data_IF_404553375123
#
_entry.id   IF_404553375123
#
_cell.length_a   1.000
_cell.length_b   1.000
_cell.length_c   1.000
_cell.angle_alpha   90.00
_cell.angle_beta   90.00
_cell.angle_gamma   90.00
#
_symmetry.space_group_name_H-M   'P 1'
#
loop_
_entity.id
_entity.type
_entity.pdbx_description
1 polymer ?
#
# COMPACT_ATOMS: atom_id res chain seq x y z
N UNK A 1 28.02 -11.36 -13.63
CA UNK A 1 27.26 -10.33 -13.09
C UNK A 1 26.24 -9.94 -14.09
N UNK A 2 25.91 -10.47 -15.68
CA UNK A 2 25.19 -9.92 -16.63
C UNK A 2 23.49 -10.43 -16.62
N UNK A 3 23.75 -11.81 -16.41
CA UNK A 3 22.32 -12.71 -16.14
C UNK A 3 21.32 -12.04 -15.43
N UNK A 4 21.55 -12.01 -13.98
CA UNK A 4 20.26 -11.39 -13.21
C UNK A 4 19.89 -10.20 -13.78
N UNK A 5 20.35 -9.06 -14.12
CA UNK A 5 20.39 -8.07 -14.70
C UNK A 5 19.43 -7.90 -16.19
N UNK A 6 19.94 -8.85 -16.90
CA UNK A 6 18.98 -9.00 -18.05
C UNK A 6 17.84 -9.70 -18.06
N UNK A 7 17.68 -10.85 -16.92
CA UNK A 7 16.63 -11.86 -16.78
C UNK A 7 15.62 -10.13 -15.84
N UNK A 8 16.07 -9.82 -14.68
CA UNK A 8 15.54 -8.87 -14.09
C UNK A 8 14.56 -7.51 -15.35
N UNK A 9 15.62 -7.29 -15.93
CA UNK A 9 14.55 -6.54 -17.26
C UNK A 9 13.45 -6.57 -18.15
N UNK A 10 13.76 -7.89 -18.46
CA UNK A 10 12.52 -8.79 -19.07
C UNK A 10 11.32 -8.90 -18.36
N UNK A 11 11.59 -9.93 -16.81
CA UNK A 11 10.67 -9.86 -16.10
C UNK A 11 10.67 -9.44 -14.92
N UNK A 12 10.37 -7.72 -15.15
CA UNK A 12 10.11 -6.72 -13.80
C UNK A 12 9.01 -6.86 -12.84
N UNK A 13 8.02 -6.94 -13.84
CA UNK A 13 6.67 -6.83 -13.21
C UNK A 13 6.99 -8.64 -12.41
N UNK A 14 7.31 -9.65 -12.65
CA UNK A 14 7.30 -10.74 -12.25
C UNK A 14 8.16 -10.91 -11.56
N UNK A 15 8.86 -10.41 -11.26
CA UNK A 15 10.14 -10.17 -10.12
C UNK A 15 9.69 -9.63 -8.85
N UNK A 16 9.02 -8.13 -9.15
CA UNK A 16 8.27 -7.69 -8.60
C UNK A 16 7.20 -8.47 -7.21
N UNK A 17 6.09 -8.91 -8.18
CA UNK A 17 5.33 -9.71 -7.66
C UNK A 17 5.88 -10.71 -6.98
N UNK A 18 6.87 -11.37 -6.65
CA UNK A 18 7.56 -12.72 -6.51
C UNK A 18 8.23 -12.12 -5.10
N UNK A 19 9.08 -10.73 -4.97
CA UNK A 19 9.63 -9.87 -4.56
C UNK A 19 8.75 -9.30 -3.51
N UNK A 20 7.47 -8.44 -3.22
CA UNK A 20 6.66 -8.42 -2.84
C UNK A 20 6.23 -9.06 -1.76
N UNK A 21 5.12 -10.57 -2.40
CA UNK A 21 4.71 -11.38 -1.62
C UNK A 21 5.94 -12.03 -0.60
N UNK A 22 7.06 -11.64 -0.94
CA UNK A 22 8.39 -12.84 -0.26
C UNK A 22 8.78 -11.75 1.41
N UNK A 23 8.77 -10.41 0.84
CA UNK A 23 9.13 -9.41 1.72
C UNK A 23 7.88 -9.22 2.69
N UNK A 24 6.50 -9.16 2.36
CA UNK A 24 5.78 -8.77 3.05
C UNK A 24 5.57 -9.45 3.85
N UNK A 25 5.61 -11.13 3.26
CA UNK A 25 5.51 -12.27 4.72
C UNK A 25 6.30 -12.35 5.64
N UNK A 26 7.31 -12.25 5.16
CA UNK A 26 9.00 -12.19 5.75
C UNK A 26 8.92 -11.46 6.86
N UNK A 27 8.78 -10.13 6.34
CA UNK A 27 8.51 -9.10 7.38
C UNK A 27 7.31 -9.26 8.77
N UNK A 28 6.37 -9.88 8.38
CA UNK A 28 4.78 -10.22 8.97
C UNK A 28 4.95 -11.35 10.18
N UNK A 29 5.90 -12.53 9.08
CA UNK A 29 5.76 -13.38 10.28
C UNK A 29 6.15 -13.68 11.48
N UNK A 30 7.44 -12.87 11.56
CA UNK A 30 7.45 -12.92 13.26
C UNK A 30 6.43 -12.08 14.35
N UNK A 31 5.97 -11.33 13.73
CA UNK A 31 4.45 -10.58 14.54
C UNK A 31 3.94 -11.55 15.04
N UNK A 32 3.21 -12.09 13.38
CA UNK A 32 2.51 -12.97 13.41
C UNK A 32 2.41 -13.89 14.64
N UNK A 33 3.85 -14.74 14.56
CA UNK A 33 4.36 -15.94 15.48
C UNK A 33 4.50 -15.28 16.86
N UNK A 34 4.78 -14.21 16.93
CA UNK A 34 4.88 -13.43 18.66
C UNK A 34 3.47 -13.07 18.96
N UNK A 35 2.40 -13.13 18.19
CA UNK A 35 0.87 -12.60 19.08
C UNK A 35 0.03 -14.12 19.08
N UNK A 36 0.95 -15.36 18.51
CA UNK A 36 0.16 -16.42 18.92
C UNK A 36 0.85 -17.19 19.95
N UNK A 37 1.82 -16.67 20.27
CA UNK A 37 2.46 -17.26 21.46
C UNK A 37 3.54 -18.46 20.66
N UNK A 38 4.03 -18.14 19.29
CA UNK A 38 4.98 -19.46 19.31
C UNK A 38 6.62 -18.83 19.30
N UNK A 39 6.65 -17.42 19.72
CA UNK A 39 8.07 -17.47 19.79
C UNK A 39 8.11 -17.00 21.69
N UNK A 40 9.51 -17.31 21.56
CA UNK A 40 10.20 -17.45 23.14
C UNK A 40 10.03 -15.77 23.76
N UNK A 41 9.63 -14.33 22.54
CA UNK A 41 9.70 -13.30 23.51
C UNK A 41 8.77 -12.58 22.92
N UNK A 42 7.90 -11.51 23.21
CA UNK A 42 7.20 -10.76 22.65
C UNK A 42 7.22 -9.92 21.78
N UNK A 43 7.29 -9.62 20.25
CA UNK A 43 7.29 -8.72 19.48
C UNK A 43 6.36 -7.49 19.90
N UNK A 44 6.99 -6.02 20.07
CA UNK A 44 5.88 -4.90 19.88
C UNK A 44 5.05 -4.64 19.21
N UNK A 45 3.95 -4.36 18.91
CA UNK A 45 2.97 -4.07 18.36
C UNK A 45 3.14 -3.49 16.62
N UNK A 46 4.24 -2.44 16.76
CA UNK A 46 4.78 -1.49 15.73
C UNK A 46 4.99 -3.04 14.78
N UNK A 47 6.05 -3.52 14.81
CA UNK A 47 6.88 -4.28 14.20
C UNK A 47 5.89 -5.29 13.30
N UNK A 48 4.27 -5.31 13.57
CA UNK A 48 3.21 -5.79 12.65
C UNK A 48 3.00 -5.23 11.56
N UNK A 49 3.45 -3.47 11.74
CA UNK A 49 3.02 -2.80 9.98
C UNK A 49 4.12 -2.95 9.19
N UNK A 50 5.53 -3.57 9.46
CA UNK A 50 6.38 -3.99 8.86
C UNK A 50 6.41 -4.66 7.67
N UNK A 51 4.95 -5.69 7.50
CA UNK A 51 4.71 -6.13 5.93
C UNK A 51 4.50 -5.36 5.03
N UNK A 52 3.86 -4.04 5.37
CA UNK A 52 3.29 -3.08 4.54
C UNK A 52 4.34 -2.53 3.64
N UNK A 53 5.13 -2.67 4.11
CA UNK A 53 6.46 -1.68 2.97
C UNK A 53 7.17 -2.89 2.24
N UNK A 54 6.57 -4.38 2.37
CA UNK A 54 7.12 -5.28 1.01
C UNK A 54 7.09 -4.96 -0.47
N UNK A 55 6.02 -4.15 -0.64
CA UNK A 55 5.80 -3.63 -2.38
C UNK A 55 6.94 -2.76 -2.36
N UNK A 56 6.70 -1.78 -1.43
CA UNK A 56 7.47 -0.70 -1.70
C UNK A 56 9.01 -1.11 -1.69
N UNK A 57 9.21 -2.01 -0.81
CA UNK A 57 10.69 -2.95 -0.87
C UNK A 57 11.00 -3.38 -2.50
N UNK A 58 9.64 -4.38 -2.61
CA UNK A 58 9.72 -5.04 -3.96
C UNK A 58 10.48 -4.32 -5.19
N UNK A 59 9.78 -2.70 -5.15
CA UNK A 59 9.44 -2.23 -6.37
C UNK A 59 11.40 -1.79 -6.35
N UNK A 60 11.66 -1.17 -5.06
CA UNK A 60 12.89 -0.51 -4.91
C UNK A 60 14.54 -1.63 -5.21
N UNK A 61 13.96 -2.56 -4.92
CA UNK A 61 15.03 -4.10 -5.24
C UNK A 61 14.60 -4.31 -7.15
N UNK A 62 13.53 -4.52 -7.32
CA UNK A 62 12.94 -4.27 -8.65
C UNK A 62 14.26 -3.28 -9.74
N UNK A 63 13.93 -2.43 -9.50
CA UNK A 63 14.23 -0.88 -9.95
C UNK A 63 15.78 -1.08 -10.06
N UNK A 64 16.66 -1.02 -8.51
CA UNK A 64 18.05 -1.61 -8.55
C UNK A 64 18.57 -2.15 -9.22
N UNK A 65 17.87 -3.49 -9.50
CA UNK A 65 18.42 -4.66 -10.39
C UNK A 65 18.56 -4.32 -11.67
N UNK A 66 17.37 -3.91 -12.28
CA UNK A 66 16.80 -3.88 -13.68
C UNK A 66 17.71 -2.75 -14.18
N UNK A 67 16.62 -0.96 -13.58
CA UNK A 67 17.44 0.34 -14.49
C UNK A 67 18.27 0.84 -13.46
N UNK A 68 19.24 0.53 -12.12
CA UNK A 68 19.72 1.39 -11.20
C UNK A 68 19.18 2.60 -10.44
N UNK A 69 20.33 3.19 -10.25
CA UNK A 69 20.30 4.21 -9.74
C UNK A 69 19.39 4.86 -10.60
N UNK A 70 19.48 5.26 -12.11
CA UNK A 70 18.81 6.26 -12.69
C UNK A 70 17.19 5.86 -12.92
N UNK A 71 17.06 4.72 -12.61
CA UNK A 71 15.50 4.27 -12.57
C UNK A 71 14.85 4.57 -11.25
N UNK A 72 15.89 4.10 -9.85
CA UNK A 72 15.25 4.44 -8.87
C UNK A 72 14.87 6.12 -8.67
N UNK A 73 15.97 6.79 -8.87
CA UNK A 73 15.30 8.22 -8.87
C UNK A 73 14.26 8.64 -9.98
N UNK A 74 13.78 8.51 -11.14
CA UNK A 74 12.87 8.90 -11.77
C UNK A 74 11.50 8.02 -11.20
N UNK A 75 11.76 6.95 -10.49
CA UNK A 75 10.33 6.52 -9.70
C UNK A 75 10.07 7.16 -8.91
N UNK A 76 11.33 7.50 -8.03
CA UNK A 76 10.68 8.50 -6.18
C UNK A 76 10.18 9.73 -6.41
N UNK A 77 10.38 10.80 -7.86
CA UNK A 77 10.33 11.70 -8.59
C UNK A 77 8.85 11.18 -8.65
N UNK A 78 8.43 10.34 -9.67
CA UNK A 78 6.79 10.39 -10.09
C UNK A 78 6.34 9.90 -9.25
N UNK A 79 6.25 9.60 -7.58
CA UNK A 79 5.70 9.09 -6.48
C UNK A 79 5.01 10.84 -6.12
N UNK A 80 5.55 11.77 -6.36
CA UNK A 80 5.13 12.89 -5.83
C UNK A 80 4.50 13.45 -7.04
N UNK A 81 3.53 14.07 -6.96
CA UNK A 81 2.38 14.89 -8.25
C UNK A 81 2.79 16.48 -8.10
N UNK A 82 3.38 16.80 -9.34
CA UNK A 82 3.28 18.25 -9.53
C UNK A 82 2.39 19.25 -9.11
N UNK A 83 1.11 18.90 -9.56
CA UNK A 83 -0.09 19.35 -8.94
C UNK A 83 -1.51 18.68 -8.97
N UNK A 84 -1.92 18.78 -7.91
CA UNK A 84 -3.22 17.87 -7.26
C UNK A 84 -3.99 18.82 -7.56
N UNK A 85 -4.88 18.56 -8.27
CA UNK A 85 -6.60 19.54 -8.63
C UNK A 85 -7.83 18.96 -8.03
N UNK A 86 -8.25 20.37 -7.46
CA UNK A 86 -9.34 20.35 -6.94
C UNK A 86 -10.19 18.94 -7.00
N UNK A 87 -10.98 18.26 -8.07
CA UNK A 87 -11.30 16.90 -8.78
C UNK A 87 -11.29 15.98 -8.15
N UNK A 88 -9.09 15.85 -7.70
CA UNK A 88 -8.68 14.60 -7.46
C UNK A 88 -9.07 14.63 -5.90
N UNK A 89 -9.11 15.93 -5.34
CA UNK A 89 -9.50 15.84 -3.74
C UNK A 89 -10.74 15.61 -3.74
N UNK A 90 -11.28 16.10 -3.92
CA UNK A 90 -13.06 15.54 -4.15
C UNK A 90 -13.10 14.33 -4.20
N UNK A 91 -12.77 13.60 -5.51
CA UNK A 91 -12.66 12.11 -5.56
C UNK A 91 -11.92 11.33 -4.41
N UNK A 92 -11.04 11.66 -3.87
CA UNK A 92 -10.26 11.03 -2.90
C UNK A 92 -11.03 11.18 -1.09
N UNK A 93 -11.88 12.49 -0.92
CA UNK A 93 -12.38 12.63 -0.10
C UNK A 93 -14.43 11.66 0.34
N UNK A 94 -14.03 11.35 -1.43
CA UNK A 94 -15.76 10.47 -1.67
C UNK A 94 -15.56 9.26 -0.39
N UNK A 95 -14.78 8.31 -0.39
CA UNK A 95 -14.74 7.42 0.87
C UNK A 95 -15.10 7.87 1.96
N UNK A 96 -14.47 8.99 2.55
CA UNK A 96 -15.18 9.25 3.67
C UNK A 96 -16.55 10.13 3.71
N UNK A 97 -16.88 10.74 2.69
CA UNK A 97 -18.34 11.38 2.81
C UNK A 97 -19.28 9.68 2.36
N UNK A 98 -18.94 8.82 2.16
CA UNK A 98 -19.79 7.17 1.99
C UNK A 98 -20.26 6.94 3.14
N UNK A 99 -18.72 6.64 3.94
CA UNK A 99 -19.05 6.17 5.53
C UNK A 99 -19.63 6.90 6.32
N UNK A 100 -19.33 8.45 5.87
CA UNK A 100 -20.70 9.97 6.95
C UNK A 100 -21.54 8.96 6.24
N UNK A 101 -21.61 8.88 5.42
CA UNK A 101 -23.32 8.55 4.98
C UNK A 101 -24.10 7.11 5.72
N UNK A 102 -23.16 6.00 5.65
CA UNK A 102 -23.39 4.62 6.29
C UNK A 102 -23.44 5.29 7.57
N UNK A 103 -22.61 5.56 8.35
CA UNK A 103 -22.78 6.00 9.72
C UNK A 103 -24.25 6.73 10.34
N UNK A 104 -24.75 7.66 9.50
CA UNK A 104 -25.82 8.38 9.50
C UNK A 104 -27.09 7.15 9.36
N UNK A 105 -26.80 6.85 8.34
CA UNK A 105 -27.65 5.68 7.48
C UNK A 105 -28.29 4.44 8.82
N UNK A 106 -26.94 3.99 9.87
CA UNK A 106 -27.03 2.97 10.28
C UNK A 106 -28.35 3.45 11.60
N UNK A 107 -27.43 5.04 12.41
CA UNK A 107 -28.26 5.27 13.37
C UNK A 107 -29.68 5.55 13.32
N UNK A 108 -30.43 6.27 11.81
CA UNK A 108 -31.25 6.29 11.93
C UNK A 108 -32.19 5.02 11.87
N UNK A 109 -31.33 3.66 11.30
CA UNK A 109 -32.10 2.84 11.21
C UNK A 109 -32.18 1.64 12.52
N UNK A 110 -31.09 1.83 13.41
CA UNK A 110 -31.03 1.28 14.64
C UNK A 110 -31.51 2.25 15.48
N UNK A 111 -31.58 3.28 15.69
CA UNK A 111 -32.91 4.30 16.48
C UNK A 111 -31.30 4.73 17.50
N UNK A 112 -30.75 3.76 17.48
CA UNK A 112 -29.24 4.64 17.99
C UNK A 112 -28.89 5.99 17.83
N UNK A 113 -28.79 6.63 19.58
CA UNK A 113 -28.21 7.93 19.42
C UNK A 113 -26.79 7.98 18.84
N UNK A 114 -26.61 8.62 17.64
CA UNK A 114 -24.70 9.07 17.43
C UNK A 114 -24.27 10.13 18.32
N UNK A 115 -23.15 9.89 19.40
CA UNK A 115 -22.32 10.11 20.30
C UNK A 115 -21.23 10.49 19.15
N UNK A 116 -21.42 11.64 18.73
CA UNK A 116 -20.26 12.65 17.97
C UNK A 116 -19.50 13.66 18.90
N UNK A 117 -18.36 13.08 20.11
CA UNK A 117 -17.19 13.14 20.41
C UNK A 117 -15.93 14.16 20.23
N UNK A 118 -16.29 15.12 19.96
CA UNK A 118 -15.15 16.37 19.64
C UNK A 118 -13.90 15.73 20.21
N UNK A 119 -13.87 14.89 21.41
CA UNK A 119 -12.53 14.72 21.79
C UNK A 119 -12.22 13.64 21.06
N UNK A 120 -13.14 12.66 21.09
CA UNK A 120 -12.70 11.36 19.66
C UNK A 120 -12.54 11.97 18.37
N UNK A 121 -12.88 12.73 17.68
CA UNK A 121 -12.59 13.16 16.46
C UNK A 121 -11.05 14.17 16.58
N UNK A 122 -10.58 14.91 17.75
CA UNK A 122 -9.31 15.34 17.89
C UNK A 122 -8.26 14.17 18.20
N UNK A 123 -8.65 13.01 18.55
CA UNK A 123 -7.25 11.51 18.80
C UNK A 123 -6.80 11.13 17.64
N UNK A 124 -8.61 10.94 16.56
CA UNK A 124 -8.67 10.40 15.18
C UNK A 124 -7.14 11.04 14.60
N UNK A 125 -6.63 12.52 14.48
CA UNK A 125 -6.26 12.67 13.61
C UNK A 125 -4.34 12.55 13.43
N UNK A 126 -4.04 12.26 14.65
CA UNK A 126 -2.66 11.67 14.75
C UNK A 126 -2.87 10.68 14.33
N UNK A 127 -3.87 9.63 14.84
CA UNK A 127 -3.71 8.20 14.23
C UNK A 127 -3.94 8.08 12.60
N UNK A 128 -4.36 9.04 12.09
CA UNK A 128 -4.70 9.02 10.64
C UNK A 128 -3.30 9.41 10.40
N UNK A 129 -2.84 10.60 10.48
CA UNK A 129 -1.22 10.26 9.84
C UNK A 129 -0.67 9.22 10.11
N UNK A 130 -0.74 8.53 11.37
CA UNK A 130 0.25 7.60 11.36
C UNK A 130 -0.12 5.93 10.69
N UNK A 131 -1.54 5.87 10.34
CA UNK A 131 -1.98 5.06 9.94
C UNK A 131 -1.45 4.97 8.11
N UNK A 132 -1.91 6.37 7.62
CA UNK A 132 -1.01 6.89 6.75
C UNK A 132 0.47 5.98 6.00
N UNK A 133 1.14 6.68 7.03
CA UNK A 133 2.71 6.44 6.95
C UNK A 133 2.40 5.01 6.90
N UNK A 134 2.26 4.18 8.12
CA UNK A 134 2.33 2.88 8.83
C UNK A 134 1.47 1.89 8.36
N UNK A 135 0.20 2.62 8.30
CA UNK A 135 -0.92 1.53 7.85
C UNK A 135 -1.41 0.76 6.98
N UNK A 136 -0.28 1.04 5.71
CA UNK A 136 -0.17 0.22 4.33
C UNK A 136 -0.20 1.43 3.56
N UNK A 137 -0.96 2.66 3.28
CA UNK A 137 -1.04 3.59 1.97
C UNK A 137 0.38 3.86 1.62
N UNK A 138 1.41 4.23 2.43
CA UNK A 138 2.64 4.51 1.67
C UNK A 138 3.84 3.45 1.14
N UNK A 139 3.33 2.66 1.81
CA UNK A 139 4.30 1.26 1.83
C UNK A 139 3.94 0.41 0.40
N UNK A 140 2.77 0.37 0.39
CA UNK A 140 1.62 -0.84 -0.76
C UNK A 140 1.54 0.34 -1.48
N UNK A 141 1.21 1.29 -1.37
CA UNK A 141 0.67 2.26 -2.78
C UNK A 141 1.66 2.27 -3.33
N UNK A 142 2.66 2.81 -3.09
CA UNK A 142 4.03 2.76 -3.64
C UNK A 142 4.80 1.80 -4.65
N UNK A 143 4.21 0.64 -4.01
CA UNK A 143 4.43 -0.28 -4.89
C UNK A 143 3.75 -0.86 -6.19
N UNK A 144 2.42 -0.93 -5.44
CA UNK A 144 1.28 -1.47 -6.36
C UNK A 144 0.76 -0.31 -7.53
N UNK A 145 0.81 1.00 -7.20
CA UNK A 145 0.54 2.38 -8.00
C UNK A 145 1.41 2.50 -8.29
N UNK A 146 2.51 2.56 -7.97
CA UNK A 146 3.84 3.41 -7.81
C UNK A 146 4.82 2.83 -9.28
N UNK A 147 4.75 1.30 -9.02
CA UNK A 147 5.33 0.34 -9.86
C UNK A 147 5.04 -0.30 -10.59
N UNK A 148 3.93 -1.21 -10.01
CA UNK A 148 3.18 -2.81 -11.15
C UNK A 148 2.28 -1.88 -12.11
N UNK A 149 1.34 -1.05 -11.34
CA UNK A 149 0.23 -0.35 -12.65
C UNK A 149 1.26 0.10 -13.49
N UNK A 150 1.82 1.12 -13.96
CA UNK A 150 2.42 1.95 -15.17
C UNK A 150 3.29 0.37 -15.34
N UNK A 151 3.92 -0.69 -15.23
CA UNK A 151 4.78 -1.84 -15.65
C UNK A 151 3.29 -2.26 -16.52
N UNK A 152 2.11 -2.43 -16.36
CA UNK A 152 1.06 -3.29 -16.39
C UNK A 152 0.68 -2.23 -17.80
N UNK A 153 0.48 -1.19 -17.69
CA UNK A 153 -0.38 -0.25 -18.61
C UNK A 153 0.79 -0.02 -19.98
N UNK A 154 1.66 -0.26 -19.65
CA UNK A 154 2.91 -0.58 -20.67
C UNK A 154 2.71 -1.71 -21.62
N UNK A 155 2.21 -2.90 -20.96
CA UNK A 155 1.76 -3.79 -21.76
C UNK A 155 0.04 -4.47 -22.16
N UNK A 156 -0.96 -3.86 -21.34
CA UNK A 156 -2.01 -3.36 -21.64
C UNK A 156 -3.13 -2.32 -21.34
N UNK A 157 -4.35 -2.55 -21.85
CA UNK A 157 -5.16 -1.39 -21.36
C UNK A 157 -5.67 -1.64 -20.28
N UNK A 158 -6.25 -0.09 -19.65
CA UNK A 158 -6.38 0.40 -18.63
C UNK A 158 -7.37 -0.70 -17.22
N UNK A 159 -8.08 -1.52 -18.05
CA UNK A 159 -9.26 -1.97 -17.68
C UNK A 159 -8.36 -2.91 -16.68
N UNK A 160 -7.57 -4.04 -18.03
CA UNK A 160 -7.50 -5.25 -17.99
C UNK A 160 -5.95 -4.75 -16.65
N UNK A 161 -5.20 -3.67 -17.05
CA UNK A 161 -4.14 -3.49 -15.66
C UNK A 161 -4.40 -3.28 -14.26
N UNK A 162 -5.75 -2.69 -14.32
CA UNK A 162 -6.53 -2.90 -13.38
C UNK A 162 -7.21 -4.10 -12.22
N UNK A 163 -7.54 -5.03 -13.57
CA UNK A 163 -8.02 -6.21 -12.98
C UNK A 163 -7.00 -7.23 -12.78
N UNK A 164 -6.05 -7.52 -13.13
CA UNK A 164 -4.81 -8.31 -13.38
C UNK A 164 -4.17 -7.28 -11.77
N UNK A 165 -3.76 -5.97 -11.25
CA UNK A 165 -3.37 -5.87 -10.26
C UNK A 165 -4.28 -5.76 -8.85
N UNK A 166 -5.93 -5.46 -9.34
CA UNK A 166 -6.49 -6.08 -7.78
C UNK A 166 -6.71 -7.87 -7.52
N UNK A 167 -6.26 -8.68 -8.87
CA UNK A 167 -6.26 -9.83 -8.61
C UNK A 167 -5.00 -10.42 -7.90
N UNK A 168 -4.10 -9.88 -7.92
CA UNK A 168 -2.86 -9.48 -7.19
C UNK A 168 -2.74 -9.40 -6.27
N UNK A 169 -3.75 -8.10 -6.01
CA UNK A 169 -3.37 -7.53 -4.90
C UNK A 169 -4.43 -8.02 -3.84
N UNK A 170 -5.69 -9.17 -4.14
CA UNK A 170 -6.19 -9.75 -3.33
C UNK A 170 -5.88 -10.78 -2.56
N UNK A 171 -4.77 -11.82 -3.25
CA UNK A 171 -4.12 -12.69 -3.78
C UNK A 171 -3.29 -12.84 -2.10
#
# INVERSE_FOLDING_TARGET
MFWHRRFAIKHKLGLFMVLAYLLSWLLWTPSILSSRGLLPFQLPEICSVAGNFGPALAAILTLALADGKKGLVTWLKSLVPNRISGRLVALALTPIAINGLLVVLYAVISGDDMQINAQSVLKIIPLFFFWLVFGGPLGEETGWRGFALPELLKKHGLLSSSMILGAVWFG
#
